data_IF_572558113736
#
_entry.id   IF_572558113736
#
_cell.length_a   1.000
_cell.length_b   1.000
_cell.length_c   1.000
_cell.angle_alpha   90.00
_cell.angle_beta   90.00
_cell.angle_gamma   90.00
#
_symmetry.space_group_name_H-M   'P 1'
#
loop_
_entity.id
_entity.type
_entity.pdbx_description
1 polymer ?
#
# COMPACT_ATOMS: atom_id res chain seq x y z
N UNK A 1 12.94 -4.57 -5.32
CA UNK A 1 12.77 -4.65 -7.05
C UNK A 1 11.66 -5.68 -7.49
N UNK A 2 10.66 -5.13 -8.64
CA UNK A 2 10.14 -6.01 -8.99
C UNK A 2 9.81 -6.97 -10.15
N UNK A 3 11.41 -6.74 -10.47
CA UNK A 3 11.62 -7.14 -12.18
C UNK A 3 12.29 -8.66 -11.57
N UNK A 4 11.94 -9.89 -12.65
CA UNK A 4 12.49 -10.97 -12.28
C UNK A 4 13.61 -11.21 -12.98
N UNK A 5 14.22 -12.14 -12.59
CA UNK A 5 15.26 -12.27 -13.62
C UNK A 5 14.69 -12.62 -15.35
N UNK A 6 13.63 -13.26 -15.22
CA UNK A 6 13.62 -13.87 -16.66
C UNK A 6 13.30 -12.50 -17.49
N UNK A 7 12.72 -11.60 -16.91
CA UNK A 7 11.81 -10.38 -17.32
C UNK A 7 13.33 -9.45 -18.12
N UNK A 8 14.40 -9.27 -16.82
CA UNK A 8 15.82 -8.60 -17.20
C UNK A 8 16.78 -9.74 -17.86
N UNK A 9 16.89 -10.20 -18.31
CA UNK A 9 18.11 -11.38 -19.28
C UNK A 9 17.84 -10.73 -20.19
N UNK A 10 16.82 -10.71 -20.79
CA UNK A 10 16.55 -10.21 -22.16
C UNK A 10 17.42 -8.54 -22.83
N UNK A 11 16.94 -7.83 -22.02
CA UNK A 11 17.19 -6.59 -22.22
C UNK A 11 18.49 -6.22 -21.68
N UNK A 12 19.09 -6.90 -20.47
CA UNK A 12 20.29 -7.45 -20.30
C UNK A 12 21.47 -7.54 -21.14
N UNK A 13 21.14 -8.26 -22.17
CA UNK A 13 22.02 -9.03 -22.74
C UNK A 13 22.01 -8.32 -24.51
N UNK A 14 21.51 -7.35 -24.32
CA UNK A 14 21.34 -6.21 -25.77
C UNK A 14 21.99 -5.01 -25.07
N UNK A 15 22.76 -4.89 -23.98
CA UNK A 15 23.12 -3.34 -23.26
C UNK A 15 24.62 -3.32 -23.44
N UNK A 16 25.07 -2.64 -23.36
CA UNK A 16 26.67 -2.59 -23.48
C UNK A 16 26.76 -2.26 -22.12
N UNK A 17 26.06 -1.34 -21.20
CA UNK A 17 26.12 -1.56 -19.66
C UNK A 17 25.03 -1.29 -19.31
N UNK A 18 24.70 -1.91 -17.92
CA UNK A 18 23.39 -2.48 -17.23
C UNK A 18 23.53 -1.51 -15.57
N UNK A 19 22.62 -0.52 -15.32
CA UNK A 19 22.33 -0.32 -14.20
C UNK A 19 20.84 -0.73 -13.91
N UNK A 20 21.00 -1.67 -12.51
CA UNK A 20 19.88 -1.75 -12.01
C UNK A 20 19.70 -1.12 -10.82
N UNK A 21 18.69 -0.83 -10.82
CA UNK A 21 17.53 0.44 -9.94
C UNK A 21 16.79 -0.01 -9.17
N UNK A 22 16.71 -0.40 -7.69
CA UNK A 22 15.91 -1.12 -6.79
C UNK A 22 16.02 -0.73 -5.30
N UNK A 23 15.13 -1.64 -4.56
CA UNK A 23 15.30 -1.61 -3.13
C UNK A 23 15.13 -2.89 -2.49
N UNK A 24 16.34 -3.91 -1.86
CA UNK A 24 16.06 -4.60 -1.34
C UNK A 24 15.24 -5.27 -0.02
N UNK A 25 15.11 -3.86 0.35
CA UNK A 25 14.20 -3.39 1.32
C UNK A 25 12.91 -3.78 1.36
N UNK A 26 12.22 -3.33 0.32
CA UNK A 26 10.83 -3.55 -0.82
C UNK A 26 10.71 -4.93 -0.91
N UNK A 27 9.21 -5.02 -1.00
CA UNK A 27 8.55 -6.32 -1.36
C UNK A 27 8.99 -6.80 -2.70
N UNK A 28 8.77 -8.71 -2.59
CA UNK A 28 10.19 -8.78 -3.77
C UNK A 28 8.87 -9.26 -4.89
N UNK A 29 9.46 -9.11 -6.20
CA UNK A 29 8.04 -9.80 -7.21
C UNK A 29 7.31 -10.72 -6.64
N UNK A 30 6.08 -9.90 -7.30
CA UNK A 30 4.90 -10.92 -6.78
C UNK A 30 4.72 -12.02 -8.04
N UNK A 31 4.54 -13.42 -7.75
CA UNK A 31 4.56 -13.79 -8.64
C UNK A 31 3.43 -14.13 -9.96
N UNK A 32 3.26 -13.96 -11.02
CA UNK A 32 2.42 -14.15 -12.05
C UNK A 32 1.51 -15.45 -11.90
N UNK A 33 0.39 -15.21 -11.11
CA UNK A 33 0.04 -16.49 -11.27
C UNK A 33 -1.16 -16.55 -12.29
N UNK A 34 -0.80 -17.72 -13.46
CA UNK A 34 -1.20 -18.17 -14.27
C UNK A 34 -1.31 -19.29 -14.22
N UNK A 35 -2.53 -19.83 -13.35
CA UNK A 35 -2.63 -21.35 -13.58
C UNK A 35 -1.55 -22.44 -12.94
N UNK A 36 -1.34 -22.58 -12.36
CA UNK A 36 -1.67 -24.54 -11.82
C UNK A 36 -0.32 -25.15 -12.07
N UNK A 37 0.94 -24.36 -12.13
CA UNK A 37 2.61 -25.51 -12.02
C UNK A 37 2.75 -25.00 -10.66
N UNK A 38 3.82 -26.27 -10.24
CA UNK A 38 4.32 -26.57 -9.32
C UNK A 38 5.44 -25.58 -8.20
N UNK A 39 5.29 -25.89 -6.97
CA UNK A 39 5.95 -25.28 -6.27
C UNK A 39 7.29 -24.57 -6.45
N UNK A 40 8.20 -25.66 -7.12
CA UNK A 40 9.33 -25.22 -7.38
C UNK A 40 9.76 -23.80 -8.00
N UNK A 41 8.91 -23.90 -9.49
CA UNK A 41 9.13 -22.50 -10.34
C UNK A 41 8.28 -21.12 -9.52
N UNK A 42 7.69 -20.99 -7.96
CA UNK A 42 7.26 -19.87 -7.68
C UNK A 42 8.37 -19.22 -6.79
N UNK A 43 8.85 -20.30 -6.34
CA UNK A 43 10.34 -19.47 -5.36
C UNK A 43 11.14 -19.04 -6.12
N UNK A 44 11.63 -19.68 -7.69
CA UNK A 44 12.64 -18.77 -8.79
C UNK A 44 12.09 -17.91 -9.32
N UNK A 45 10.81 -17.41 -9.31
CA UNK A 45 10.07 -16.52 -10.35
C UNK A 45 10.05 -15.76 -8.83
N UNK A 46 10.18 -15.10 -7.74
CA UNK A 46 10.38 -14.47 -6.57
C UNK A 46 11.70 -13.63 -6.85
N UNK A 47 12.64 -14.00 -6.92
CA UNK A 47 13.94 -13.70 -7.12
C UNK A 47 13.85 -12.14 -8.15
N UNK A 48 14.33 -11.53 -7.46
CA UNK A 48 14.32 -10.23 -8.36
C UNK A 48 15.98 -10.19 -8.79
N UNK A 49 15.66 -9.61 -9.83
CA UNK A 49 17.38 -9.02 -10.59
C UNK A 49 18.19 -8.38 -10.45
N UNK A 50 17.89 -7.37 -8.69
CA UNK A 50 18.39 -6.71 -8.16
C UNK A 50 19.58 -7.68 -7.06
N UNK A 51 18.56 -8.90 -6.38
CA UNK A 51 18.99 -9.67 -5.50
C UNK A 51 20.41 -10.34 -6.30
N UNK A 52 19.95 -10.80 -7.44
CA UNK A 52 20.86 -11.55 -8.24
C UNK A 52 21.81 -10.75 -8.41
N UNK A 53 21.90 -9.67 -8.68
CA UNK A 53 23.05 -8.73 -8.96
C UNK A 53 24.35 -8.56 -7.94
N UNK A 54 23.18 -8.76 -6.96
CA UNK A 54 24.04 -8.35 -5.56
C UNK A 54 24.75 -9.32 -5.40
N UNK A 55 24.36 -10.95 -4.97
CA UNK A 55 24.83 -12.19 -4.94
C UNK A 55 26.01 -12.13 -5.85
N UNK A 56 26.06 -11.69 -7.15
CA UNK A 56 27.29 -12.06 -8.07
C UNK A 56 28.24 -10.50 -7.91
N UNK A 57 27.81 -9.93 -6.57
CA UNK A 57 28.86 -9.10 -6.37
C UNK A 57 29.04 -7.65 -7.63
N UNK A 58 27.64 -7.53 -8.00
CA UNK A 58 27.94 -6.09 -9.18
C UNK A 58 28.00 -5.28 -7.71
N UNK A 59 29.14 -3.85 -8.34
CA UNK A 59 28.79 -2.67 -7.47
C UNK A 59 28.12 -1.71 -7.46
N UNK A 60 27.60 -1.71 -5.88
CA UNK A 60 26.77 -1.02 -5.48
C UNK A 60 26.92 0.43 -5.19
N UNK A 61 25.68 1.17 -5.04
CA UNK A 61 26.05 2.10 -4.52
C UNK A 61 24.49 2.74 -4.37
N UNK A 62 24.73 3.31 -2.70
CA UNK A 62 23.47 3.69 -1.90
C UNK A 62 22.94 5.17 -2.67
N UNK A 63 21.55 5.25 -2.62
CA UNK A 63 20.61 6.38 -2.54
C UNK A 63 20.50 6.88 -1.15
N UNK A 64 20.93 8.29 -0.75
CA UNK A 64 20.45 8.56 0.76
C UNK A 64 19.58 9.45 0.87
N UNK A 65 19.54 10.34 -0.14
CA UNK A 65 18.35 11.13 -0.52
C UNK A 65 16.63 10.85 -0.55
N UNK A 66 15.91 10.98 0.65
CA UNK A 66 14.54 10.72 0.15
C UNK A 66 13.39 12.06 -0.13
N UNK A 67 12.91 12.28 -0.84
CA UNK A 67 12.44 13.45 -1.35
C UNK A 67 10.68 13.12 -1.60
N UNK A 68 10.11 12.00 -1.70
CA UNK A 68 8.54 11.55 -2.12
C UNK A 68 8.16 12.58 -0.81
N UNK A 69 8.33 11.81 0.87
CA UNK A 69 7.78 12.38 1.36
C UNK A 69 7.83 13.32 2.20
N UNK A 70 6.99 14.50 1.86
CA UNK A 70 7.06 15.92 2.12
C UNK A 70 7.22 16.17 3.81
N UNK A 71 6.90 14.96 4.52
CA UNK A 71 6.83 14.91 6.25
C UNK A 71 7.69 13.83 6.46
N UNK A 72 8.84 14.65 7.78
CA UNK A 72 10.21 13.57 8.00
C UNK A 72 9.44 12.16 8.74
N UNK A 73 8.54 12.71 9.37
CA UNK A 73 7.97 11.19 10.25
C UNK A 73 7.62 10.16 9.53
N UNK A 74 6.66 10.61 8.64
CA UNK A 74 6.45 9.12 7.32
C UNK A 74 7.57 8.48 7.04
N UNK A 75 8.68 8.88 6.86
CA UNK A 75 9.71 7.64 6.61
C UNK A 75 10.63 7.70 7.99
N UNK A 76 10.47 8.57 9.03
CA UNK A 76 11.16 8.11 10.48
C UNK A 76 11.72 6.47 10.82
N UNK A 77 10.06 6.07 10.68
CA UNK A 77 10.54 4.64 11.34
C UNK A 77 10.66 3.46 10.37
N UNK A 78 10.75 3.94 9.38
CA UNK A 78 11.71 2.64 7.40
C UNK A 78 13.15 3.10 7.76
N UNK A 79 13.43 4.74 8.25
CA UNK A 79 14.56 4.95 7.64
C UNK A 79 15.73 4.40 8.98
N UNK A 80 14.71 3.88 10.32
CA UNK A 80 15.57 3.80 11.86
C UNK A 80 15.65 2.05 11.66
N UNK A 81 14.41 1.47 11.21
CA UNK A 81 14.39 -0.03 11.28
C UNK A 81 15.04 -0.93 10.01
N UNK A 82 15.00 -0.10 8.93
CA UNK A 82 15.48 -0.84 7.75
C UNK A 82 16.75 -0.15 6.98
N UNK A 83 17.12 1.14 7.37
CA UNK A 83 17.82 1.71 6.38
C UNK A 83 19.08 2.55 7.24
N UNK A 84 19.30 1.74 8.65
CA UNK A 84 20.43 2.10 9.47
C UNK A 84 20.30 3.81 9.79
N UNK A 85 19.38 4.34 9.33
CA UNK A 85 19.46 6.00 9.99
C UNK A 85 20.08 6.82 8.33
N UNK A 86 20.50 5.47 6.97
CA UNK A 86 21.16 6.99 6.36
C UNK A 86 20.29 7.38 5.57
N UNK A 87 18.93 7.61 5.45
CA UNK A 87 18.48 8.10 4.87
C UNK A 87 18.30 9.77 5.39
N UNK A 88 18.53 10.49 4.00
CA UNK A 88 18.47 12.10 4.63
C UNK A 88 16.89 12.56 4.00
N UNK A 89 16.55 13.27 4.83
CA UNK A 89 15.03 14.23 4.04
C UNK A 89 15.16 15.56 4.18
N UNK A 90 14.53 16.38 4.12
CA UNK A 90 14.54 18.01 4.01
C UNK A 90 13.53 18.09 5.05
N UNK A 91 13.86 18.66 5.49
CA UNK A 91 13.21 19.58 6.47
C UNK A 91 11.98 20.06 6.23
N UNK A 92 10.41 19.77 6.45
CA UNK A 92 9.08 20.09 5.97
C UNK A 92 8.34 21.49 7.10
N UNK A 93 8.63 22.12 6.25
CA UNK A 93 8.04 23.35 7.15
C UNK A 93 6.39 23.25 7.72
N UNK A 94 5.67 21.84 6.73
CA UNK A 94 4.29 21.87 7.51
C UNK A 94 4.72 21.24 9.02
N UNK A 95 5.21 20.43 9.54
CA UNK A 95 5.82 20.05 10.44
C UNK A 95 5.45 20.79 11.58
N UNK A 96 5.91 21.94 11.43
CA UNK A 96 5.62 23.12 12.42
C UNK A 96 4.46 23.84 12.34
N UNK A 97 3.44 23.35 11.98
CA UNK A 97 2.22 24.05 11.70
C UNK A 97 0.88 23.14 12.18
N UNK A 98 1.26 21.65 12.00
CA UNK A 98 0.72 20.76 12.75
C UNK A 98 0.33 20.61 14.08
N UNK A 99 -0.58 21.39 14.77
CA UNK A 99 -0.92 21.07 16.10
C UNK A 99 -1.26 19.53 16.65
N UNK A 100 -1.40 19.35 18.00
CA UNK A 100 -1.97 17.91 18.32
C UNK A 100 -3.24 17.90 18.03
N UNK A 101 -4.02 18.87 18.01
CA UNK A 101 -5.37 18.46 17.53
C UNK A 101 -5.89 18.24 16.12
N UNK A 102 -5.07 18.35 15.01
CA UNK A 102 -5.33 18.17 13.82
C UNK A 102 -5.91 17.15 13.44
N UNK A 103 -7.39 16.74 13.91
CA UNK A 103 -7.95 15.20 13.66
C UNK A 103 -7.49 14.96 12.48
N UNK A 104 -8.56 13.75 11.71
CA UNK A 104 -8.16 12.96 10.38
C UNK A 104 -7.68 13.95 9.28
N UNK A 105 -7.23 14.87 9.18
CA UNK A 105 -6.49 16.02 8.16
C UNK A 105 -5.32 16.16 8.32
N UNK A 106 -4.83 15.81 9.58
CA UNK A 106 -3.18 16.54 10.10
C UNK A 106 -2.15 15.58 9.11
N UNK A 107 -0.73 16.00 8.95
CA UNK A 107 0.27 15.90 8.41
C UNK A 107 0.78 14.88 9.08
N UNK A 108 1.10 13.79 8.48
CA UNK A 108 1.89 12.81 9.16
C UNK A 108 1.30 11.26 9.33
N UNK A 109 1.48 10.89 10.40
CA UNK A 109 0.96 9.37 10.41
C UNK A 109 -0.46 9.89 11.50
N UNK A 110 -1.54 9.34 11.67
CA UNK A 110 -1.91 9.44 12.60
C UNK A 110 -3.03 7.77 12.43
N UNK A 111 -3.48 7.38 13.65
CA UNK A 111 -4.20 6.50 14.13
C UNK A 111 -5.83 6.46 14.15
N UNK A 112 -6.04 5.92 14.01
CA UNK A 112 -7.94 5.85 14.19
C UNK A 112 -8.52 4.81 14.34
N UNK A 113 -8.57 4.38 15.91
CA UNK A 113 -9.04 3.12 16.51
C UNK A 113 -10.60 3.15 15.75
N UNK A 114 -10.80 1.58 15.35
CA UNK A 114 -12.44 1.48 14.68
C UNK A 114 -12.76 0.41 15.59
N UNK A 115 -13.84 -0.32 16.28
CA UNK A 115 -14.20 -0.91 16.92
C UNK A 115 -15.03 -2.02 16.46
N UNK A 116 -14.21 -2.67 14.92
CA UNK A 116 -14.89 -3.51 14.23
C UNK A 116 -14.25 -4.55 14.63
N UNK A 117 -14.81 -5.89 13.45
CA UNK A 117 -14.32 -7.46 13.53
C UNK A 117 -14.17 -7.90 12.90
N UNK A 118 -12.59 -9.00 12.62
CA UNK A 118 -12.68 -9.74 11.69
C UNK A 118 -13.69 -11.05 11.74
N UNK A 119 -13.77 -10.92 10.36
CA UNK A 119 -14.69 -12.32 10.13
C UNK A 119 -13.68 -13.05 9.01
N UNK A 120 -13.00 -14.06 9.94
CA UNK A 120 -12.68 -14.91 8.91
C UNK A 120 -13.18 -15.99 8.22
N UNK A 121 -12.89 -17.00 7.33
CA UNK A 121 -13.44 -17.97 6.49
C UNK A 121 -14.14 -19.02 7.25
N UNK A 122 -13.51 -19.54 8.76
CA UNK A 122 -14.52 -20.39 9.49
C UNK A 122 -15.36 -20.04 10.26
N UNK A 123 -15.71 -18.32 10.42
CA UNK A 123 -17.09 -18.03 10.38
C UNK A 123 -18.01 -17.83 9.49
N UNK A 124 -17.98 -18.03 8.41
CA UNK A 124 -18.75 -17.95 7.17
C UNK A 124 -20.23 -18.69 7.26
N UNK A 125 -20.39 -19.92 8.15
CA UNK A 125 -21.27 -20.90 8.08
C UNK A 125 -22.12 -20.08 9.47
N UNK A 126 -21.56 -19.23 10.21
CA UNK A 126 -22.15 -18.41 10.97
C UNK A 126 -22.20 -17.40 10.94
N UNK A 127 -21.70 -16.91 9.83
CA UNK A 127 -22.29 -15.22 8.97
C UNK A 127 -22.79 -15.41 7.90
N UNK A 128 -23.42 -15.94 7.27
CA UNK A 128 -23.47 -16.41 5.80
C UNK A 128 -23.78 -14.82 5.16
N UNK A 129 -24.51 -13.43 5.19
CA UNK A 129 -24.24 -11.91 5.45
C UNK A 129 -23.07 -11.46 5.18
N UNK A 130 -22.03 -11.95 5.67
CA UNK A 130 -20.34 -11.27 5.75
C UNK A 130 -19.80 -12.23 4.95
N UNK A 131 -18.81 -10.95 3.99
CA UNK A 131 -18.25 -11.51 3.13
C UNK A 131 -16.85 -12.07 4.12
N UNK A 132 -16.29 -12.96 3.99
CA UNK A 132 -15.79 -13.98 4.68
C UNK A 132 -13.85 -13.12 4.18
N UNK A 133 -13.30 -13.00 5.59
CA UNK A 133 -11.97 -12.57 5.16
C UNK A 133 -11.65 -10.85 5.36
N UNK A 134 -13.07 -10.21 5.54
CA UNK A 134 -13.11 -8.80 6.26
C UNK A 134 -13.38 -8.37 7.47
N UNK A 135 -13.65 -6.79 7.81
CA UNK A 135 -13.86 -6.20 8.53
C UNK A 135 -15.02 -5.16 7.99
N UNK A 136 -16.34 -5.58 8.09
CA UNK A 136 -17.06 -4.65 7.52
C UNK A 136 -17.50 -3.14 8.05
N UNK A 137 -17.41 -3.20 9.60
CA UNK A 137 -16.97 -2.08 10.32
C UNK A 137 -16.12 -1.20 9.97
N UNK A 138 -14.88 -1.55 9.99
CA UNK A 138 -13.56 -0.88 9.36
C UNK A 138 -13.63 -0.71 8.21
N UNK A 139 -14.27 -1.37 6.70
CA UNK A 139 -14.32 -0.78 5.40
C UNK A 139 -15.64 0.51 5.67
N UNK A 140 -16.72 0.39 6.55
CA UNK A 140 -17.28 1.55 6.82
C UNK A 140 -16.80 3.09 6.87
N UNK A 141 -15.87 2.84 8.18
CA UNK A 141 -15.54 3.90 8.57
C UNK A 141 -14.37 4.18 7.35
N UNK A 142 -13.84 3.66 6.77
CA UNK A 142 -12.73 4.50 5.33
C UNK A 142 -13.76 4.95 4.45
N UNK A 143 -14.77 3.88 3.88
CA UNK A 143 -15.67 4.92 2.85
C UNK A 143 -16.15 6.41 3.71
N UNK A 144 -16.62 6.19 4.87
CA UNK A 144 -16.94 7.61 5.48
C UNK A 144 -16.03 8.81 5.50
N UNK A 145 -14.39 8.54 5.66
CA UNK A 145 -13.44 8.99 5.59
C UNK A 145 -13.32 9.13 4.57
N UNK A 146 -13.30 8.40 3.06
CA UNK A 146 -12.84 8.97 1.80
C UNK A 146 -14.04 9.93 1.55
N UNK A 147 -15.43 9.93 1.69
CA UNK A 147 -16.50 10.62 1.63
C UNK A 147 -16.31 11.99 2.20
N UNK A 148 -15.96 12.04 3.50
CA UNK A 148 -15.79 13.34 4.33
C UNK A 148 -14.75 14.28 3.50
N UNK A 149 -13.73 13.74 3.16
CA UNK A 149 -12.63 14.16 2.47
C UNK A 149 -12.70 14.67 1.03
N UNK A 150 -13.61 13.86 0.11
CA UNK A 150 -14.43 14.54 -1.02
C UNK A 150 -15.33 15.26 -0.46
N UNK A 151 -16.24 15.73 0.19
CA UNK A 151 -17.15 16.95 0.85
C UNK A 151 -16.41 17.93 1.23
N UNK A 152 -14.87 17.93 1.87
CA UNK A 152 -14.00 19.04 2.67
C UNK A 152 -13.47 19.51 0.98
N UNK A 153 -13.44 19.37 -0.05
CA UNK A 153 -12.96 19.41 -1.25
C UNK A 153 -13.67 19.55 -2.17
N UNK A 154 -14.69 20.61 -2.70
CA UNK A 154 -15.72 20.72 -3.44
C UNK A 154 -15.54 21.02 -4.43
N UNK A 155 -14.24 21.84 -4.95
CA UNK A 155 -13.63 22.48 -6.24
C UNK A 155 -12.42 21.71 -6.67
N UNK A 156 -12.03 20.70 -5.89
CA UNK A 156 -11.04 19.91 -6.99
C UNK A 156 -11.43 17.82 -6.37
N UNK A 157 -10.91 16.99 -7.03
CA UNK A 157 -10.87 15.48 -6.47
C UNK A 157 -9.96 15.69 -5.57
N UNK A 158 -10.04 15.10 -4.13
CA UNK A 158 -8.81 14.93 -3.21
C UNK A 158 -8.14 13.97 -3.64
N UNK A 159 -6.88 13.76 -3.71
CA UNK A 159 -5.44 12.77 -3.82
C UNK A 159 -5.56 11.99 -2.51
N UNK A 160 -6.21 10.67 -2.97
CA UNK A 160 -6.65 9.40 -1.64
C UNK A 160 -6.70 8.41 -2.39
N UNK A 161 -5.62 7.37 -1.43
CA UNK A 161 -5.05 6.04 -1.82
C UNK A 161 -6.30 5.62 -0.62
N UNK A 162 -6.23 3.91 -0.68
CA UNK A 162 -7.13 3.33 0.00
C UNK A 162 -5.95 1.99 -0.07
N UNK A 163 -5.18 1.37 1.25
CA UNK A 163 -4.94 0.18 0.97
C UNK A 163 -5.04 -0.69 2.26
N UNK A 164 -5.65 -1.75 1.27
CA UNK A 164 -5.49 -2.72 2.58
C UNK A 164 -5.40 -4.07 2.82
N UNK A 165 -5.06 -4.43 3.95
CA UNK A 165 -3.96 -5.47 4.09
C UNK A 165 -4.67 -6.97 3.15
N UNK A 166 -5.36 -7.37 2.91
CA UNK A 166 -5.87 -8.64 1.63
C UNK A 166 -6.58 -7.97 0.95
N UNK A 167 -6.91 -9.05 -0.17
CA UNK A 167 -7.75 -8.66 -1.33
C UNK A 167 -9.55 -8.76 -0.92
N UNK A 168 -9.88 -9.31 -0.21
CA UNK A 168 -11.26 -9.11 0.13
C UNK A 168 -11.53 -8.14 0.79
N UNK A 169 -10.92 -7.46 1.93
CA UNK A 169 -10.85 -6.06 2.48
C UNK A 169 -10.68 -5.16 1.14
N UNK A 170 -9.99 -4.97 0.17
CA UNK A 170 -10.05 -4.11 -0.84
C UNK A 170 -11.26 -4.41 -1.42
N UNK A 171 -11.94 -5.46 -1.98
CA UNK A 171 -12.89 -5.37 -2.81
C UNK A 171 -14.22 -5.18 -1.91
N UNK A 172 -14.79 -5.16 -0.82
CA UNK A 172 -15.66 -4.83 -0.10
C UNK A 172 -15.83 -3.08 0.01
N UNK A 173 -14.28 -2.67 0.36
CA UNK A 173 -14.12 -1.21 0.18
C UNK A 173 -14.25 -0.69 -0.84
N UNK A 174 -13.56 -1.19 -2.01
CA UNK A 174 -14.11 -0.79 -3.74
C UNK A 174 -15.68 -1.01 -4.00
N UNK A 175 -16.23 -1.92 -3.40
CA UNK A 175 -17.63 -2.01 -3.69
C UNK A 175 -18.85 -1.11 -2.93
N UNK A 176 -18.13 -0.77 -1.79
CA UNK A 176 -18.74 -0.01 -0.88
C UNK A 176 -18.46 1.74 -1.73
N UNK A 177 -17.71 1.69 -2.13
CA UNK A 177 -17.53 3.36 -2.20
C UNK A 177 -18.05 3.23 -3.56
N UNK A 178 -18.22 2.79 -4.57
CA UNK A 178 -19.17 2.47 -5.80
C UNK A 178 -20.56 2.58 -5.27
N UNK A 179 -21.00 1.92 -4.24
CA UNK A 179 -22.10 2.16 -4.12
C UNK A 179 -22.99 3.12 -3.50
N UNK A 180 -21.92 3.71 -2.97
CA UNK A 180 -22.21 5.61 -2.34
C UNK A 180 -23.04 6.20 -3.31
N UNK A 181 -23.00 5.90 -4.71
CA UNK A 181 -24.12 6.60 -5.55
C UNK A 181 -23.24 8.07 -5.95
N UNK A 182 -22.30 8.56 -5.13
CA UNK A 182 -21.21 9.88 -5.44
C UNK A 182 -20.94 9.89 -6.83
N UNK A 183 -21.11 10.58 -7.89
CA UNK A 183 -20.75 10.83 -9.20
C UNK A 183 -18.75 11.41 -8.72
N UNK A 184 -18.55 12.12 -7.94
CA UNK A 184 -17.36 12.30 -7.87
C UNK A 184 -16.42 11.27 -7.54
N UNK A 185 -16.98 10.10 -6.76
CA UNK A 185 -16.24 9.41 -6.07
C UNK A 185 -15.69 8.17 -7.08
N UNK A 186 -16.92 8.25 -7.97
CA UNK A 186 -16.99 7.13 -9.25
C UNK A 186 -16.13 7.65 -10.35
N UNK A 187 -15.73 9.37 -10.80
CA UNK A 187 -14.82 10.02 -11.53
C UNK A 187 -13.38 9.64 -10.88
N UNK A 188 -13.50 9.64 -9.37
CA UNK A 188 -12.12 9.60 -8.87
C UNK A 188 -11.69 8.03 -9.22
N UNK A 189 -12.66 6.99 -8.66
CA UNK A 189 -11.97 5.84 -9.23
C UNK A 189 -11.67 5.59 -10.32
N UNK A 190 -12.18 6.26 -11.84
CA UNK A 190 -12.05 6.09 -13.18
C UNK A 190 -10.44 6.51 -13.56
N UNK A 191 -10.36 7.96 -12.78
CA UNK A 191 -9.15 8.70 -13.50
C UNK A 191 -8.28 8.06 -12.93
N UNK A 192 -6.85 8.02 -13.93
CA UNK A 192 -5.40 7.64 -13.44
C UNK A 192 -5.10 7.53 -12.06
N UNK A 193 -5.11 9.13 -11.86
CA UNK A 193 -4.13 10.14 -10.76
C UNK A 193 -5.27 9.79 -9.48
N UNK A 194 -6.52 9.29 -9.66
CA UNK A 194 -7.70 10.11 -8.62
C UNK A 194 -7.56 8.96 -7.37
N UNK A 195 -8.83 8.15 -6.98
CA UNK A 195 -8.58 7.66 -6.10
C UNK A 195 -8.21 6.13 -6.49
N UNK A 196 -7.56 5.62 -5.56
CA UNK A 196 -7.32 4.55 -5.89
C UNK A 196 -7.95 3.19 -4.70
N UNK A 197 -7.85 2.04 -4.93
CA UNK A 197 -8.10 1.36 -3.47
C UNK A 197 -7.35 -0.16 -4.11
N UNK A 198 -6.42 -0.39 -3.43
CA UNK A 198 -5.20 -1.82 -3.85
C UNK A 198 -5.11 -2.43 -1.92
N UNK A 199 -4.48 -3.65 -2.50
CA UNK A 199 -4.03 -4.29 -1.84
C UNK A 199 -2.39 -4.01 -1.28
N UNK A 200 -1.82 -4.60 -0.36
CA UNK A 200 -0.32 -4.68 0.01
C UNK A 200 0.38 -4.76 -1.08
N UNK A 201 0.17 -6.02 -1.99
CA UNK A 201 0.76 -6.64 -2.86
C UNK A 201 1.15 -5.79 -4.26
N UNK A 202 -0.42 -4.85 -4.28
CA UNK A 202 -0.25 -4.51 -6.09
C UNK A 202 -0.31 -2.69 -5.50
N UNK A 203 0.35 -2.12 -4.33
CA UNK A 203 0.29 -1.14 -4.01
C UNK A 203 1.82 -0.18 -4.54
N UNK A 204 2.68 -1.29 -4.79
CA UNK A 204 3.51 -0.50 -4.72
C UNK A 204 3.84 0.30 -6.19
N UNK A 205 4.80 1.63 -6.22
CA UNK A 205 4.52 2.17 -7.08
C UNK A 205 3.73 3.69 -6.85
N UNK A 206 2.43 3.56 -6.31
CA UNK A 206 1.31 4.47 -5.93
C UNK A 206 2.02 5.35 -5.22
N UNK A 207 1.93 6.54 -5.21
CA UNK A 207 1.80 7.45 -4.16
C UNK A 207 0.01 8.58 -4.71
N UNK A 208 -0.17 9.02 -3.35
CA UNK A 208 -1.42 10.12 -3.04
C UNK A 208 -0.51 11.04 -1.95
N UNK A 209 -1.31 12.18 -1.44
CA UNK A 209 -1.15 13.37 -0.65
C UNK A 209 -1.76 12.37 0.53
N UNK A 210 -2.36 11.88 0.45
CA UNK A 210 -3.03 10.97 1.69
C UNK A 210 -2.94 9.54 1.26
N UNK A 211 -3.00 8.51 2.59
CA UNK A 211 -3.11 6.97 2.22
C UNK A 211 -3.74 6.46 3.30
N UNK A 212 -5.07 5.85 3.03
CA UNK A 212 -5.63 5.31 4.37
C UNK A 212 -5.44 3.57 4.33
N UNK A 213 -5.15 3.37 5.58
CA UNK A 213 -4.51 1.78 5.73
C UNK A 213 -5.58 1.45 6.07
N UNK A 214 -6.23 0.45 5.82
CA UNK A 214 -6.82 -0.50 6.30
C UNK A 214 -6.60 -1.82 6.85
N UNK A 215 -5.99 -2.09 8.22
CA UNK A 215 -5.45 -3.38 8.94
C UNK A 215 -6.16 -4.42 8.75
N UNK A 216 -7.58 -4.44 8.78
CA UNK A 216 -8.77 -5.46 8.46
C UNK A 216 -8.46 -6.62 9.48
N UNK A 217 -7.38 -6.89 10.01
CA UNK A 217 -7.28 -7.89 11.19
C UNK A 217 -7.38 -7.06 12.31
N UNK A 218 -8.45 -7.81 12.97
CA UNK A 218 -8.82 -7.54 14.58
C UNK A 218 -9.11 -8.68 15.12
N UNK A 219 -9.64 -9.08 16.25
CA UNK A 219 -10.30 -9.46 17.36
C UNK A 219 -11.86 -10.00 16.83
N UNK A 220 -11.80 -11.21 16.36
CA UNK A 220 -13.00 -12.26 15.91
C UNK A 220 -14.41 -12.09 17.40
N UNK A 221 -15.35 -12.57 17.08
CA UNK A 221 -16.01 -12.61 18.25
C UNK A 221 -15.54 -13.51 19.16
N UNK A 222 -15.18 -14.42 19.06
CA UNK A 222 -14.48 -15.03 20.56
C UNK A 222 -13.20 -14.22 21.29
N UNK A 223 -12.74 -13.08 20.80
CA UNK A 223 -11.70 -12.28 21.40
C UNK A 223 -10.04 -12.95 20.45
N UNK A 224 -9.95 -14.18 19.53
CA UNK A 224 -9.16 -14.54 19.19
C UNK A 224 -8.31 -13.29 17.98
N UNK A 225 -6.95 -13.07 18.17
CA UNK A 225 -6.51 -12.26 17.21
C UNK A 225 -5.99 -13.42 15.84
#
# INVERSE_FOLDING_TARGET
>A
SQITVPDAVGPMGRGRTVVVVGDPQQMPPVPRTGGGEPAVTAAQERDSILDRCLDAGVARRGLTWHYRSRVESLIAFANKHYYDGALLSFPSPIALAAGPDDGPGGHGISLRRVDGRYYGADLREEHPEVVPNTNPVEADAVVAEVLRRFEASPQALPSIGVVAFNTRQRDLIEDLLRQTGSERVLEALETRDGLFVRDLENVQGEERDTILFSVTFSANERGDL
#
